data_IF_257093698359
#
_entry.id   IF_257093698359
#
_cell.length_a   1.000
_cell.length_b   1.000
_cell.length_c   1.000
_cell.angle_alpha   90.00
_cell.angle_beta   90.00
_cell.angle_gamma   90.00
#
_symmetry.space_group_name_H-M   'P 1'
#
loop_
_entity.id
_entity.type
_entity.pdbx_description
1 polymer ?
#
# COMPACT_ATOMS: atom_id res chain seq x y z
N UNK A 1 20.94 -13.54 -11.68
CA UNK A 1 21.83 -13.67 -10.32
C UNK A 1 23.51 -13.18 -11.33
N UNK A 2 23.41 -11.59 -10.74
CA UNK A 2 24.62 -10.91 -11.81
C UNK A 2 25.97 -11.83 -10.91
N UNK A 3 26.85 -12.26 -12.39
CA UNK A 3 27.87 -12.60 -12.11
C UNK A 3 28.74 -11.52 -11.50
N UNK A 4 29.74 -11.40 -10.47
CA UNK A 4 30.60 -10.55 -10.20
C UNK A 4 31.83 -10.20 -11.06
N UNK A 5 31.57 -9.68 -11.75
CA UNK A 5 32.66 -9.36 -13.42
C UNK A 5 33.22 -7.81 -12.52
N UNK A 6 34.51 -8.05 -12.02
CA UNK A 6 35.12 -7.20 -11.93
C UNK A 6 35.87 -6.13 -12.83
N UNK A 7 35.16 -4.97 -13.32
CA UNK A 7 35.36 -4.09 -14.23
C UNK A 7 35.73 -2.70 -13.74
N UNK A 8 36.68 -2.01 -14.70
CA UNK A 8 37.30 -1.20 -13.93
C UNK A 8 36.73 0.23 -15.09
N UNK A 9 35.35 0.72 -14.49
CA UNK A 9 34.92 1.93 -15.50
C UNK A 9 35.77 3.02 -15.16
N UNK A 10 35.71 3.72 -16.34
CA UNK A 10 37.17 5.30 -16.46
C UNK A 10 35.27 6.35 -16.76
N UNK A 11 34.04 6.00 -16.71
CA UNK A 11 33.11 6.83 -17.40
C UNK A 11 31.84 6.50 -16.36
N UNK A 12 32.12 6.72 -14.75
CA UNK A 12 31.33 6.59 -14.23
C UNK A 12 30.22 7.97 -13.63
N UNK A 13 30.16 8.43 -14.99
CA UNK A 13 29.14 9.80 -14.57
C UNK A 13 27.99 10.26 -14.91
N UNK A 14 26.95 9.11 -15.32
CA UNK A 14 25.39 9.07 -15.25
C UNK A 14 25.49 9.29 -16.71
N UNK A 15 26.74 9.11 -17.79
CA UNK A 15 26.24 9.09 -19.02
C UNK A 15 25.85 8.04 -19.77
N UNK A 16 26.37 6.97 -18.78
CA UNK A 16 26.25 5.48 -19.96
C UNK A 16 24.32 5.12 -19.94
N UNK A 17 23.79 4.30 -20.94
CA UNK A 17 22.53 3.98 -21.12
C UNK A 17 21.60 3.88 -20.15
N UNK A 18 22.56 3.09 -19.45
CA UNK A 18 21.64 2.25 -18.70
C UNK A 18 20.81 3.70 -17.40
N UNK A 19 22.02 4.54 -17.64
CA UNK A 19 21.96 5.40 -15.95
C UNK A 19 20.82 6.51 -16.04
N UNK A 20 21.43 6.76 -18.11
CA UNK A 20 20.17 7.97 -18.66
C UNK A 20 18.85 6.94 -18.72
N UNK A 21 18.63 5.99 -18.40
CA UNK A 21 17.24 5.36 -18.76
C UNK A 21 16.59 5.37 -17.13
N UNK A 22 17.46 4.94 -16.27
CA UNK A 22 17.04 5.23 -14.89
C UNK A 22 16.83 6.35 -14.59
N UNK A 23 17.40 7.68 -15.09
CA UNK A 23 16.98 9.06 -15.16
C UNK A 23 15.29 9.26 -15.39
N UNK A 24 15.03 8.60 -16.70
CA UNK A 24 14.21 8.71 -17.63
C UNK A 24 12.63 8.01 -16.75
N UNK A 25 12.99 7.19 -16.18
CA UNK A 25 11.99 6.48 -14.87
C UNK A 25 12.12 7.48 -14.16
N UNK A 26 13.11 7.63 -13.33
CA UNK A 26 12.63 8.87 -12.02
C UNK A 26 11.96 9.83 -12.12
N UNK A 27 12.17 10.24 -13.47
CA UNK A 27 11.96 11.99 -14.18
C UNK A 27 10.47 11.65 -14.61
N UNK A 28 9.73 10.34 -14.61
CA UNK A 28 8.38 9.71 -15.21
C UNK A 28 7.66 9.97 -13.96
N UNK A 29 8.19 9.86 -12.52
CA UNK A 29 7.46 9.90 -11.33
C UNK A 29 7.14 8.69 -10.93
N UNK A 30 8.13 7.66 -10.93
CA UNK A 30 8.77 6.49 -10.35
C UNK A 30 9.41 6.38 -9.37
N UNK A 31 9.34 6.49 -8.02
CA UNK A 31 10.15 6.23 -7.23
C UNK A 31 11.20 5.44 -7.28
N UNK A 32 12.34 4.94 -7.59
CA UNK A 32 13.25 4.31 -8.32
C UNK A 32 14.76 4.37 -6.92
N UNK A 33 15.10 2.98 -6.70
CA UNK A 33 15.87 2.82 -6.23
C UNK A 33 16.71 2.04 -7.24
N UNK A 34 18.26 2.29 -7.23
CA UNK A 34 19.42 1.34 -7.69
C UNK A 34 20.30 1.01 -6.16
N UNK A 35 20.61 -0.10 -6.23
CA UNK A 35 22.13 -0.47 -5.51
C UNK A 35 23.25 0.15 -5.93
N UNK A 36 24.52 0.64 -4.98
CA UNK A 36 25.40 1.23 -4.65
C UNK A 36 26.43 0.12 -6.10
N UNK A 37 26.08 -1.06 -5.46
CA UNK A 37 27.23 -1.86 -6.02
C UNK A 37 27.93 -2.92 -4.97
N UNK A 38 28.80 -3.65 -5.32
CA UNK A 38 29.46 -5.03 -4.49
C UNK A 38 30.92 -4.59 -4.58
N UNK A 39 31.63 -3.77 -5.50
CA UNK A 39 33.12 -3.48 -5.98
C UNK A 39 33.73 -3.79 -4.74
N UNK A 40 33.61 -4.49 -3.65
CA UNK A 40 34.71 -3.85 -2.68
C UNK A 40 35.28 -2.70 -2.66
N UNK A 41 34.51 -1.87 -1.94
CA UNK A 41 34.76 -0.26 -1.88
C UNK A 41 36.08 -0.05 -1.10
N UNK A 42 36.36 -1.12 -0.31
CA UNK A 42 38.21 -0.47 0.06
C UNK A 42 39.00 -1.40 -0.07
N UNK A 43 39.20 -1.94 -1.53
CA UNK A 43 40.39 -2.43 -2.50
C UNK A 43 40.97 -1.11 -3.21
N UNK A 44 42.45 -1.02 -2.55
CA UNK A 44 43.10 0.19 -2.08
C UNK A 44 42.97 0.74 -4.13
N UNK A 45 42.73 -0.49 -4.60
CA UNK A 45 43.90 -0.36 -6.36
C UNK A 45 42.47 0.44 -7.34
N UNK A 46 41.37 0.30 -6.34
CA UNK A 46 40.56 1.19 -7.30
C UNK A 46 39.88 2.57 -6.62
N UNK A 47 40.07 2.88 -5.64
CA UNK A 47 40.01 4.00 -4.86
C UNK A 47 38.49 4.66 -4.84
N UNK A 48 38.27 5.72 -4.56
CA UNK A 48 36.61 6.53 -3.99
C UNK A 48 35.85 6.73 -5.56
N UNK A 49 35.54 5.58 -6.12
CA UNK A 49 34.68 5.48 -7.26
C UNK A 49 34.33 4.02 -7.78
N UNK A 50 33.55 3.27 -6.87
CA UNK A 50 33.56 2.12 -6.97
C UNK A 50 31.74 1.93 -7.05
N UNK A 51 30.68 2.83 -7.34
CA UNK A 51 29.59 2.78 -7.57
C UNK A 51 29.45 3.30 -9.18
N UNK A 52 28.91 1.60 -10.08
CA UNK A 52 29.27 2.02 -11.23
C UNK A 52 27.43 1.91 -11.95
N UNK A 53 27.72 1.82 -12.99
CA UNK A 53 26.14 2.33 -13.78
C UNK A 53 25.24 0.58 -13.37
N UNK A 54 24.11 1.09 -13.09
CA UNK A 54 23.12 2.66 -13.36
C UNK A 54 23.05 3.29 -12.10
N UNK A 55 23.61 2.87 -10.99
CA UNK A 55 23.70 3.38 -9.54
C UNK A 55 24.55 4.77 -9.27
N UNK A 56 25.33 4.91 -10.46
CA UNK A 56 26.25 6.20 -10.97
C UNK A 56 25.11 7.39 -11.53
N UNK A 57 23.25 6.64 -11.37
CA UNK A 57 22.94 7.96 -12.26
C UNK A 57 22.10 9.09 -11.21
N UNK A 58 22.03 10.32 -12.07
CA UNK A 58 21.72 11.23 -11.24
C UNK A 58 20.51 11.70 -9.93
N UNK A 59 18.97 11.16 -10.83
CA UNK A 59 17.96 11.04 -10.11
C UNK A 59 17.64 10.12 -9.11
N UNK A 60 17.77 8.80 -9.51
CA UNK A 60 17.77 7.65 -8.90
C UNK A 60 18.36 8.01 -7.32
N UNK A 61 17.83 7.06 -6.81
CA UNK A 61 18.12 7.15 -4.99
C UNK A 61 19.05 5.68 -5.20
N UNK A 62 20.23 5.75 -4.88
CA UNK A 62 21.53 4.80 -4.86
C UNK A 62 21.61 4.22 -3.29
N UNK A 63 21.47 3.51 -3.07
CA UNK A 63 21.28 2.60 -1.61
C UNK A 63 22.76 1.67 -1.53
N UNK A 64 23.59 1.68 -0.66
CA UNK A 64 24.75 1.29 0.59
C UNK A 64 24.08 0.49 1.38
N UNK A 65 24.78 -0.71 1.61
CA UNK A 65 24.85 -1.39 2.50
C UNK A 65 25.64 -1.49 3.48
N UNK A 66 25.03 -1.66 4.72
CA UNK A 66 25.03 -1.82 6.29
C UNK A 66 25.04 -3.22 6.41
N UNK A 67 26.05 -3.48 8.07
CA UNK A 67 26.44 -4.44 8.39
C UNK A 67 25.24 -4.55 9.74
N UNK A 68 25.45 -5.24 10.47
CA UNK A 68 24.25 -5.74 11.44
C UNK A 68 24.45 -4.71 12.47
N UNK A 69 25.85 -4.38 12.73
CA UNK A 69 26.35 -3.31 13.95
C UNK A 69 26.16 -2.18 13.53
N UNK A 70 25.85 -1.67 12.02
CA UNK A 70 25.29 -0.44 11.78
C UNK A 70 26.80 0.29 10.93
N UNK A 71 27.97 -0.46 11.26
CA UNK A 71 29.22 -0.19 9.73
C UNK A 71 28.65 -0.19 8.75
N UNK A 72 29.38 0.25 7.89
CA UNK A 72 29.03 0.18 6.47
C UNK A 72 29.72 -0.96 5.93
N UNK A 73 29.15 -1.67 5.08
CA UNK A 73 29.33 -3.34 4.97
C UNK A 73 30.91 -3.30 4.12
N UNK A 74 32.20 -4.44 4.36
CA UNK A 74 33.42 -4.03 3.53
C UNK A 74 32.96 -4.05 1.80
N UNK A 75 31.95 -5.02 1.37
CA UNK A 75 31.49 -5.11 0.13
C UNK A 75 30.91 -4.01 -0.54
N UNK A 76 30.76 -3.14 0.14
CA UNK A 76 29.82 -1.94 -0.04
C UNK A 76 30.41 -0.94 -1.15
N UNK A 77 29.78 -0.53 -2.22
CA UNK A 77 30.19 0.21 -3.28
C UNK A 77 30.33 1.80 -2.81
N UNK A 78 31.50 2.57 -3.27
CA UNK A 78 31.73 4.23 -2.31
C UNK A 78 32.04 5.14 -3.50
N UNK A 79 31.27 6.10 -3.39
CA UNK A 79 31.48 7.16 -3.99
C UNK A 79 32.73 7.82 -4.50
N UNK A 80 32.99 8.97 -5.19
CA UNK A 80 31.97 9.95 -5.89
C UNK A 80 31.92 9.04 -6.64
N UNK A 81 30.95 9.62 -7.77
CA UNK A 81 30.95 9.27 -9.51
C UNK A 81 32.20 10.04 -10.23
N UNK A 82 32.48 9.56 -11.48
CA UNK A 82 33.64 10.01 -11.67
C UNK A 82 33.51 11.66 -12.59
N UNK A 83 32.28 12.46 -12.31
CA UNK A 83 31.80 13.76 -12.78
C UNK A 83 32.12 14.65 -11.40
N UNK A 84 32.18 13.65 -9.68
CA UNK A 84 32.27 14.43 -8.71
C UNK A 84 30.45 13.96 -7.88
N UNK A 85 30.02 13.86 -8.46
CA UNK A 85 28.73 13.57 -7.30
C UNK A 85 28.51 12.95 -6.45
N UNK A 86 28.11 13.38 -5.72
CA UNK A 86 28.17 12.31 -4.03
C UNK A 86 27.32 11.39 -4.33
N UNK A 87 27.64 10.09 -4.07
CA UNK A 87 26.77 8.34 -3.99
C UNK A 87 27.63 7.97 -3.34
N UNK A 88 27.17 7.19 -1.98
CA UNK A 88 25.49 6.69 -2.58
C UNK A 88 24.23 7.59 -1.83
N UNK A 89 23.14 8.21 -1.99
CA UNK A 89 22.07 8.50 -1.50
C UNK A 89 21.76 8.57 0.04
N UNK A 90 21.55 6.92 0.83
CA UNK A 90 21.37 6.69 1.80
C UNK A 90 21.65 5.55 1.74
N UNK A 91 21.94 5.11 3.09
CA UNK A 91 22.29 3.23 3.91
C UNK A 91 21.50 2.66 4.07
N UNK A 92 21.43 1.31 4.49
CA UNK A 92 20.31 0.67 4.68
C UNK A 92 20.94 -0.84 5.27
N UNK A 93 20.79 -1.71 6.26
CA UNK A 93 20.86 -2.42 6.71
C UNK A 93 21.03 -3.97 5.07
N UNK A 94 22.13 -4.52 4.90
CA UNK A 94 21.85 -5.45 3.66
C UNK A 94 22.70 -6.75 3.89
N UNK A 95 23.75 -6.81 4.78
CA UNK A 95 24.21 -7.90 5.49
C UNK A 95 23.52 -8.62 6.13
N UNK A 96 23.62 -9.94 6.28
CA UNK A 96 23.35 -11.13 6.79
C UNK A 96 21.78 -11.38 6.96
N UNK A 97 20.63 -10.54 5.81
CA UNK A 97 19.12 -10.90 5.49
C UNK A 97 18.89 -11.71 5.27
N UNK A 98 17.85 -12.47 6.22
CA UNK A 98 17.15 -13.37 5.69
C UNK A 98 16.12 -13.05 4.32
N UNK A 99 16.10 -13.58 3.62
CA UNK A 99 15.38 -13.82 2.80
C UNK A 99 14.35 -14.97 2.22
N UNK A 100 13.35 -15.05 1.81
CA UNK A 100 12.50 -16.43 0.94
C UNK A 100 13.85 -16.99 -0.05
N UNK A 101 13.63 -18.22 0.31
CA UNK A 101 15.05 -18.86 -0.82
C UNK A 101 13.91 -19.03 -2.29
N UNK A 102 14.60 -19.20 -2.92
CA UNK A 102 13.93 -19.12 -3.91
C UNK A 102 13.75 -20.95 -4.58
N UNK A 103 12.68 -21.00 -4.96
CA UNK A 103 12.22 -22.43 -5.35
C UNK A 103 12.10 -23.19 -3.90
N UNK A 104 11.36 -22.96 -3.32
CA UNK A 104 11.05 -23.37 -1.74
C UNK A 104 9.71 -23.19 -1.56
N UNK A 105 9.00 -23.88 -0.76
CA UNK A 105 7.22 -23.55 -0.30
C UNK A 105 7.86 -22.55 0.92
N UNK A 106 8.64 -23.05 1.42
CA UNK A 106 8.63 -21.88 3.13
C UNK A 106 10.34 -21.84 3.50
N UNK A 107 11.14 -22.38 2.55
CA UNK A 107 12.55 -21.91 2.91
C UNK A 107 13.26 -20.35 3.46
N UNK A 108 13.91 -20.46 3.95
CA UNK A 108 14.89 -18.76 4.42
C UNK A 108 15.93 -19.18 3.98
N UNK A 109 16.96 -18.41 3.33
CA UNK A 109 18.09 -18.33 3.52
C UNK A 109 18.72 -17.05 3.77
N UNK A 110 20.09 -16.70 4.49
CA UNK A 110 20.59 -15.85 4.64
C UNK A 110 21.41 -14.87 3.47
N UNK A 111 21.47 -13.81 3.03
CA UNK A 111 22.57 -12.80 1.97
C UNK A 111 22.72 -12.14 2.25
N UNK A 112 23.73 -11.31 1.82
CA UNK A 112 24.75 -10.32 1.85
C UNK A 112 24.93 -9.31 0.73
N UNK A 113 24.43 -8.33 0.44
CA UNK A 113 24.98 -7.27 -0.94
C UNK A 113 24.07 -6.08 -0.42
N UNK A 114 24.32 -4.79 -1.33
CA UNK A 114 23.69 -3.76 -1.28
C UNK A 114 22.52 -3.90 -2.00
N UNK A 115 22.18 -4.93 -2.93
CA UNK A 115 20.81 -5.71 -3.90
C UNK A 115 19.80 -5.82 -2.83
N UNK A 116 20.54 -6.45 -1.35
CA UNK A 116 19.35 -7.04 -0.07
C UNK A 116 19.20 -5.57 0.18
N UNK A 117 20.21 -4.47 0.81
CA UNK A 117 20.00 -3.30 0.96
C UNK A 117 18.47 -2.40 -0.07
N UNK A 118 18.83 -2.27 -0.59
CA UNK A 118 17.89 -1.40 -1.90
C UNK A 118 16.34 -2.21 -1.91
N UNK A 119 15.72 -3.10 -1.93
CA UNK A 119 14.41 -3.25 -1.22
C UNK A 119 14.18 -3.39 -0.01
N UNK A 120 15.23 -3.55 0.21
CA UNK A 120 14.54 -2.88 2.09
C UNK A 120 13.85 -1.44 2.37
N UNK A 121 14.80 -0.69 1.79
CA UNK A 121 14.59 0.66 1.09
C UNK A 121 13.70 1.26 0.34
N UNK A 122 13.39 0.36 -0.47
CA UNK A 122 11.95 0.55 -1.52
C UNK A 122 11.07 0.23 -0.55
N UNK A 123 11.13 -1.33 0.14
CA UNK A 123 9.75 -1.36 1.36
C UNK A 123 10.02 -0.07 2.44
N UNK A 124 10.17 0.55 2.59
CA UNK A 124 10.74 1.92 3.83
C UNK A 124 9.52 2.66 2.44
N UNK A 125 10.08 3.19 1.57
CA UNK A 125 9.64 3.82 0.60
C UNK A 125 8.28 3.64 0.48
N UNK A 126 7.80 2.29 0.23
CA UNK A 126 5.98 2.04 0.03
C UNK A 126 5.26 2.28 1.23
N UNK A 127 6.22 2.10 2.02
CA UNK A 127 5.43 2.73 3.91
C UNK A 127 5.51 4.46 3.39
N UNK A 128 6.00 5.24 2.86
CA UNK A 128 5.83 6.80 2.92
C UNK A 128 4.82 6.48 1.57
N UNK A 129 4.77 6.23 0.55
CA UNK A 129 3.85 6.13 -0.10
C UNK A 129 2.29 6.00 0.87
N UNK A 130 2.03 4.73 1.10
CA UNK A 130 0.55 4.37 2.01
C UNK A 130 0.62 5.51 2.82
N UNK A 131 1.62 6.15 3.95
CA UNK A 131 1.35 7.62 4.63
C UNK A 131 0.75 8.72 3.37
N UNK A 132 1.55 8.76 2.49
CA UNK A 132 1.13 9.78 1.44
C UNK A 132 0.80 9.37 -0.05
N UNK A 133 -0.33 8.73 -0.52
CA UNK A 133 0.02 8.30 -1.44
C UNK A 133 -0.07 9.74 -3.26
N UNK A 134 0.34 10.73 -2.82
CA UNK A 134 0.53 11.53 -3.86
C UNK A 134 1.82 11.91 -3.55
N UNK A 135 2.66 11.20 -2.71
CA UNK A 135 4.36 11.61 -2.69
C UNK A 135 5.04 11.29 -3.48
N UNK A 136 5.64 12.70 -3.73
CA UNK A 136 6.57 12.04 -5.15
C UNK A 136 8.29 11.50 -5.30
N UNK A 137 8.81 11.12 -5.96
CA UNK A 137 10.11 10.83 -6.40
C UNK A 137 10.83 11.43 -5.63
N UNK A 138 10.96 13.04 -5.90
CA UNK A 138 11.86 13.97 -5.83
C UNK A 138 11.53 14.51 -3.91
N UNK A 139 10.19 14.43 -3.41
CA UNK A 139 9.95 14.35 -2.10
C UNK A 139 10.75 12.94 -1.31
N UNK A 140 9.99 12.11 -1.83
CA UNK A 140 10.90 10.77 -1.18
C UNK A 140 12.39 11.40 -0.57
N UNK A 141 13.13 11.84 -2.17
CA UNK A 141 14.40 12.24 -1.66
C UNK A 141 15.00 13.16 -1.01
N UNK A 142 14.13 14.32 -0.69
CA UNK A 142 14.12 15.26 0.18
C UNK A 142 13.76 15.26 1.77
N UNK A 143 12.83 14.26 2.29
CA UNK A 143 12.55 13.31 3.58
C UNK A 143 14.12 13.06 3.89
N UNK A 144 14.78 11.94 2.21
CA UNK A 144 15.72 10.91 2.54
C UNK A 144 16.75 12.29 3.33
N UNK A 145 16.93 13.18 2.39
CA UNK A 145 17.91 14.24 2.85
C UNK A 145 17.89 14.71 4.24
N UNK A 146 16.79 15.19 4.60
CA UNK A 146 16.91 15.62 5.93
C UNK A 146 16.29 14.88 6.98
N UNK A 147 15.97 13.75 6.95
CA UNK A 147 16.04 12.78 8.16
C UNK A 147 16.32 11.33 8.36
N UNK A 148 17.67 11.37 7.59
CA UNK A 148 18.31 10.31 7.94
C UNK A 148 18.99 10.41 9.07
N UNK A 149 19.74 9.27 9.53
CA UNK A 149 20.19 9.09 11.20
C UNK A 149 21.53 9.57 10.23
N UNK A 150 22.13 10.79 11.08
CA UNK A 150 23.78 10.64 10.67
C UNK A 150 24.86 9.66 11.62
N UNK A 151 26.28 9.14 10.68
CA UNK A 151 26.65 8.04 11.15
C UNK A 151 28.06 8.44 10.63
N UNK A 152 28.90 8.92 12.01
CA UNK A 152 30.29 9.24 12.47
C UNK A 152 31.16 7.87 10.83
N UNK A 153 32.51 8.90 10.72
CA UNK A 153 32.99 8.43 9.20
C UNK A 153 33.82 8.25 10.58
N UNK A 154 34.43 6.24 10.36
CA UNK A 154 35.58 5.68 11.21
C UNK A 154 37.06 6.47 9.88
N UNK A 155 37.13 7.75 10.67
CA UNK A 155 38.62 7.98 9.85
C UNK A 155 39.65 6.76 10.21
N UNK A 156 40.00 5.84 11.67
CA UNK A 156 40.66 5.22 11.83
C UNK A 156 40.67 3.67 11.81
N UNK A 157 40.25 3.27 11.41
CA UNK A 157 39.31 1.49 11.45
C UNK A 157 38.59 1.32 10.38
N UNK A 158 38.12 2.17 9.45
CA UNK A 158 37.23 1.42 7.88
C UNK A 158 38.27 0.89 7.66
N UNK A 159 38.27 -0.88 7.76
CA UNK A 159 38.53 -2.13 7.16
C UNK A 159 38.71 -1.69 5.57
N UNK A 160 38.41 -0.72 4.58
CA UNK A 160 39.02 -0.55 3.49
C UNK A 160 39.60 0.21 2.81
N UNK A 161 40.63 0.92 4.01
CA UNK A 161 41.87 1.94 4.08
C UNK A 161 42.01 3.11 2.89
N UNK A 162 40.80 3.42 2.31
CA UNK A 162 40.23 4.38 1.53
C UNK A 162 39.22 5.19 1.25
N UNK A 163 39.02 5.57 2.89
CA UNK A 163 38.36 7.05 3.50
C UNK A 163 38.53 7.84 2.46
N UNK A 164 38.03 8.50 1.37
CA UNK A 164 38.26 9.56 0.45
C UNK A 164 37.36 10.76 1.34
N UNK A 165 36.32 10.75 2.20
CA UNK A 165 35.76 11.83 2.61
C UNK A 165 36.38 12.42 3.59
N UNK A 166 37.05 13.65 2.51
CA UNK A 166 38.40 14.09 2.92
C UNK A 166 37.82 15.65 4.11
N UNK A 167 36.39 15.68 4.41
CA UNK A 167 35.61 16.54 4.93
C UNK A 167 34.30 15.41 5.54
N UNK A 168 33.96 15.43 6.63
CA UNK A 168 32.59 15.35 7.21
C UNK A 168 31.76 16.12 6.32
N UNK A 169 31.51 15.99 5.55
CA UNK A 169 29.76 16.30 5.09
C UNK A 169 29.04 15.73 4.77
N UNK A 170 27.84 16.28 4.40
CA UNK A 170 26.79 15.72 4.25
C UNK A 170 26.24 16.00 2.94
N UNK A 171 25.46 14.82 2.10
CA UNK A 171 26.20 13.73 2.24
C UNK A 171 27.51 13.74 1.55
N UNK A 172 27.85 12.38 2.35
CA UNK A 172 29.30 11.89 2.01
C UNK A 172 29.09 10.80 1.53
N UNK A 173 30.29 10.33 0.53
CA UNK A 173 30.33 9.14 -0.32
C UNK A 173 30.67 8.09 0.13
N UNK A 174 30.43 7.63 1.45
CA UNK A 174 30.35 6.13 1.77
C UNK A 174 28.44 5.63 2.41
N UNK A 175 28.07 6.88 3.37
CA UNK A 175 26.95 7.11 3.96
C UNK A 175 25.90 7.35 2.82
N UNK A 176 25.97 8.40 2.29
CA UNK A 176 25.13 9.47 1.74
C UNK A 176 24.56 10.65 2.99
N UNK A 177 23.52 10.94 2.44
CA UNK A 177 22.72 11.23 4.02
C UNK A 177 22.84 10.34 5.14
N UNK A 178 23.17 9.36 4.96
CA UNK A 178 23.21 8.64 6.49
C UNK A 178 22.44 7.42 6.64
N UNK A 179 21.80 6.86 7.81
CA UNK A 179 21.58 5.75 7.84
C UNK A 179 19.58 6.14 7.62
N UNK A 180 18.91 4.77 7.07
CA UNK A 180 17.39 5.15 6.88
C UNK A 180 16.79 5.22 8.16
N UNK A 181 15.99 5.83 8.41
CA UNK A 181 15.37 6.19 9.52
C UNK A 181 13.38 5.70 8.72
N UNK A 182 13.23 4.51 8.84
CA UNK A 182 11.57 4.30 8.80
C UNK A 182 10.42 4.85 9.28
N UNK A 183 10.66 5.21 11.07
CA UNK A 183 9.24 5.66 11.65
C UNK A 183 10.01 7.21 11.49
N UNK A 184 10.74 8.29 11.27
CA UNK A 184 10.42 9.18 10.77
C UNK A 184 10.66 9.60 9.06
N UNK A 185 10.87 9.20 8.83
CA UNK A 185 10.84 8.79 6.90
C UNK A 185 8.97 8.69 6.87
N UNK A 186 8.50 8.17 7.51
CA UNK A 186 7.06 7.47 7.24
C UNK A 186 6.15 9.12 7.82
N UNK A 187 6.71 9.78 8.84
CA UNK A 187 6.31 10.99 9.92
C UNK A 187 6.06 11.75 8.97
N UNK A 188 7.25 11.99 8.25
CA UNK A 188 7.75 13.15 7.69
C UNK A 188 6.72 13.01 6.39
N UNK A 189 6.51 12.19 5.61
CA UNK A 189 5.91 11.68 4.47
C UNK A 189 4.64 11.89 4.53
N UNK A 190 3.98 11.80 5.38
CA UNK A 190 2.61 11.95 5.87
C UNK A 190 2.14 13.11 6.87
N UNK A 191 3.12 13.85 6.83
CA UNK A 191 2.94 15.10 8.14
C UNK A 191 2.42 14.71 9.02
N UNK A 192 2.73 13.56 9.78
CA UNK A 192 1.65 12.32 10.72
C UNK A 192 1.51 13.11 12.10
N UNK A 193 0.60 14.13 12.58
CA UNK A 193 0.48 13.83 14.08
C UNK A 193 -0.30 12.26 14.41
N UNK A 194 0.25 11.74 15.64
CA UNK A 194 0.03 10.80 16.37
C UNK A 194 -1.39 11.01 17.15
N UNK A 195 -1.42 12.19 17.27
CA UNK A 195 -2.97 12.73 18.36
C UNK A 195 -4.62 12.82 17.66
N UNK A 196 -4.00 12.46 16.10
CA UNK A 196 -5.06 12.71 15.03
C UNK A 196 -5.88 11.39 14.76
N UNK A 197 -6.63 10.90 14.31
CA UNK A 197 -7.10 9.75 13.84
C UNK A 197 -8.14 9.87 12.46
N UNK A 198 -8.39 8.92 12.29
CA UNK A 198 -9.56 8.61 11.55
C UNK A 198 -9.79 7.40 10.59
N UNK A 199 -11.23 6.96 10.33
CA UNK A 199 -11.82 5.69 10.43
C UNK A 199 -12.72 5.65 9.20
N UNK A 200 -13.18 4.91 8.19
CA UNK A 200 -14.10 4.92 7.38
C UNK A 200 -15.10 3.92 7.96
N UNK A 201 -16.17 4.15 7.59
CA UNK A 201 -17.33 2.90 7.67
C UNK A 201 -17.51 2.13 6.58
N UNK A 202 -16.34 1.76 6.16
CA UNK A 202 -15.93 0.63 4.96
C UNK A 202 -15.89 -0.72 5.55
N UNK A 203 -16.56 -2.11 5.29
CA UNK A 203 -15.29 -3.23 5.41
C UNK A 203 -14.60 -2.83 3.95
N UNK A 204 -12.82 -4.16 4.03
CA UNK A 204 -12.30 -4.18 2.75
C UNK A 204 -13.52 -5.33 2.22
N UNK A 205 -13.17 -5.13 0.80
CA UNK A 205 -13.68 -5.48 -0.23
C UNK A 205 -15.27 -5.43 -0.60
N UNK A 206 -15.91 -4.40 0.32
CA UNK A 206 -17.51 -3.81 0.13
C UNK A 206 -17.47 -3.11 -1.03
N UNK A 207 -18.47 -3.66 -1.76
CA UNK A 207 -18.78 -3.33 -3.16
C UNK A 207 -19.19 -1.66 -2.96
N UNK A 208 -18.73 -0.79 -3.37
CA UNK A 208 -19.40 0.61 -3.58
C UNK A 208 -19.44 0.52 -4.91
N UNK A 209 -20.88 1.44 -4.92
CA UNK A 209 -21.62 1.62 -6.42
C UNK A 209 -21.53 3.64 -6.31
N UNK A 210 -22.02 3.55 -7.60
CA UNK A 210 -22.00 4.71 -8.17
C UNK A 210 -22.58 6.26 -7.32
N UNK A 211 -22.21 6.99 -7.23
CA UNK A 211 -22.78 8.03 -6.17
C UNK A 211 -22.87 7.86 -4.69
N UNK A 212 -22.47 6.57 -4.41
CA UNK A 212 -22.61 6.16 -2.85
C UNK A 212 -21.97 6.91 -2.13
N UNK A 213 -22.46 7.37 -0.97
CA UNK A 213 -22.48 7.74 0.55
C UNK A 213 -21.07 7.29 1.66
N UNK A 214 -20.29 7.77 0.90
CA UNK A 214 -19.46 6.79 2.01
C UNK A 214 -19.19 7.75 3.33
N UNK A 215 -19.25 7.57 4.82
CA UNK A 215 -18.96 8.10 6.18
C UNK A 215 -18.04 7.80 7.13
N UNK A 216 -17.53 8.31 7.74
CA UNK A 216 -16.54 8.06 9.33
C UNK A 216 -17.01 8.62 10.52
N UNK A 217 -15.69 8.31 11.15
CA UNK A 217 -15.58 9.30 12.69
C UNK A 217 -13.98 9.95 12.31
N UNK A 218 -13.56 11.12 12.96
CA UNK A 218 -12.49 11.21 13.09
C UNK A 218 -12.04 11.69 15.03
N UNK A 219 -10.46 11.90 15.04
CA UNK A 219 -11.50 12.23 16.74
C UNK A 219 -9.37 13.06 16.62
N UNK A 220 -8.91 13.74 17.31
CA UNK A 220 -8.10 14.75 17.58
C UNK A 220 -8.36 16.55 17.08
N UNK A 221 -9.45 16.25 16.14
CA UNK A 221 -9.30 17.64 15.69
C UNK A 221 -10.13 18.56 16.63
N UNK A 222 -9.57 19.73 15.78
CA UNK A 222 -10.20 21.01 16.93
C UNK A 222 -11.38 21.49 16.15
N UNK A 223 -12.15 22.47 16.49
CA UNK A 223 -13.56 23.23 16.52
C UNK A 223 -13.07 23.93 15.11
N UNK A 224 -13.98 24.09 14.41
CA UNK A 224 -13.72 25.12 13.08
C UNK A 224 -11.94 25.33 12.10
N UNK A 225 -11.47 24.10 12.74
CA UNK A 225 -10.17 23.91 12.32
C UNK A 225 -10.11 22.54 11.09
N UNK A 226 -9.46 22.76 10.22
CA UNK A 226 -9.17 21.48 9.18
C UNK A 226 -10.36 20.87 8.33
N UNK A 227 -10.30 20.06 7.48
CA UNK A 227 -10.91 19.03 6.65
C UNK A 227 -10.50 17.44 6.63
N UNK A 228 -12.17 16.76 6.25
CA UNK A 228 -11.42 15.47 6.09
C UNK A 228 -11.81 15.38 4.44
N UNK A 229 -10.55 14.79 4.00
CA UNK A 229 -11.10 14.16 2.54
C UNK A 229 -10.45 13.10 1.88
N UNK A 230 -11.44 12.52 1.31
CA UNK A 230 -11.09 11.27 0.66
C UNK A 230 -10.80 10.84 -0.48
N UNK A 231 -9.90 10.40 -1.45
CA UNK A 231 -9.39 9.53 -2.72
C UNK A 231 -9.82 8.23 -2.87
N UNK A 232 -9.98 8.22 -4.04
CA UNK A 232 -10.20 6.71 -4.81
C UNK A 232 -9.57 6.54 -5.65
N UNK A 233 -8.75 5.41 -5.70
CA UNK A 233 -7.65 4.84 -6.63
C UNK A 233 -6.72 6.14 -6.83
N UNK A 234 -6.37 6.26 -8.32
CA UNK A 234 -5.69 7.55 -8.70
C UNK A 234 -6.01 8.85 -8.46
N UNK A 235 -7.64 9.12 -8.56
CA UNK A 235 -8.34 10.17 -8.58
C UNK A 235 -7.55 11.36 -7.92
N UNK A 236 -8.48 12.63 -7.83
CA UNK A 236 -8.48 13.93 -6.75
C UNK A 236 -8.73 13.54 -5.38
N UNK A 237 -8.40 13.93 -4.44
CA UNK A 237 -8.93 14.28 -2.88
C UNK A 237 -9.93 14.88 -2.89
N UNK A 238 -11.28 14.13 -2.60
CA UNK A 238 -12.25 15.13 -2.14
C UNK A 238 -12.90 15.19 -1.01
N UNK A 239 -13.37 16.85 -0.72
CA UNK A 239 -13.65 17.38 0.34
C UNK A 239 -14.61 16.65 0.96
N UNK A 240 -14.94 16.01 2.03
CA UNK A 240 -16.14 15.64 2.85
C UNK A 240 -17.10 16.98 3.84
N UNK A 241 -18.09 16.38 3.78
CA UNK A 241 -18.72 17.39 4.77
C UNK A 241 -18.54 17.04 6.32
N UNK A 242 -18.48 17.62 7.11
CA UNK A 242 -18.55 17.84 8.68
C UNK A 242 -20.39 17.65 8.99
N UNK A 243 -20.15 16.71 10.19
CA UNK A 243 -22.01 16.28 10.41
C UNK A 243 -21.83 16.38 12.01
N UNK A 244 -20.40 16.99 12.59
CA UNK A 244 -20.21 17.42 13.71
C UNK A 244 -21.13 18.38 14.47
N UNK A 245 -21.49 18.87 15.81
CA UNK A 245 -22.65 19.80 15.90
C UNK A 245 -21.38 21.11 16.47
N UNK A 246 -20.39 20.71 16.64
CA UNK A 246 -18.88 21.86 16.55
C UNK A 246 -18.13 21.89 16.23
N UNK A 247 -17.98 21.56 14.79
CA UNK A 247 -17.30 21.28 13.86
C UNK A 247 -15.70 21.02 13.94
N UNK A 248 -15.74 19.77 14.58
CA UNK A 248 -14.39 19.12 15.30
C UNK A 248 -14.44 17.92 14.08
N UNK A 249 -14.95 17.70 12.86
CA UNK A 249 -15.09 16.70 12.24
C UNK A 249 -15.23 15.17 13.03
N UNK A 250 -15.26 15.29 14.31
CA UNK A 250 -15.71 13.84 14.96
C UNK A 250 -16.49 13.23 13.77
N UNK A 251 -17.47 13.41 12.98
CA UNK A 251 -18.31 12.62 11.86
C UNK A 251 -18.44 13.40 10.89
N UNK A 252 -18.26 12.84 9.73
CA UNK A 252 -18.06 13.04 8.36
C UNK A 252 -18.81 12.32 7.21
N UNK A 253 -19.15 12.63 5.97
CA UNK A 253 -19.43 12.12 4.86
C UNK A 253 -19.03 12.48 3.57
N UNK A 254 -18.94 12.12 2.78
CA UNK A 254 -18.90 12.32 1.15
C UNK A 254 -20.31 11.30 0.53
N UNK A 255 -20.54 11.72 -0.49
CA UNK A 255 -21.09 11.98 -1.40
C UNK A 255 -19.88 11.16 -2.50
N UNK A 256 -19.78 10.11 -3.07
CA UNK A 256 -18.80 10.15 -4.45
C UNK A 256 -19.37 10.64 -5.54
N UNK A 257 -18.09 11.73 -5.79
CA UNK A 257 -18.94 12.02 -7.62
C UNK A 257 -19.30 10.86 -8.68
N UNK A 258 -19.68 10.99 -9.73
CA UNK A 258 -20.68 9.66 -10.45
C UNK A 258 -18.80 9.45 -11.19
N UNK A 259 -19.40 7.58 -11.47
CA UNK A 259 -17.86 6.99 -11.59
C UNK A 259 -18.26 5.97 -12.65
N UNK A 260 -18.00 5.60 -14.24
CA UNK A 260 -18.34 4.72 -14.74
C UNK A 260 -17.05 3.05 -14.76
N UNK A 261 -16.09 3.72 -13.71
CA UNK A 261 -15.18 2.15 -13.75
C UNK A 261 -15.34 1.25 -12.46
N UNK A 262 -15.99 0.06 -12.72
CA UNK A 262 -15.75 -0.78 -12.25
C UNK A 262 -14.52 -1.72 -12.15
N UNK A 263 -14.23 -2.45 -10.58
CA UNK A 263 -13.39 -3.20 -10.40
C UNK A 263 -12.67 -3.10 -8.97
N UNK A 264 -11.60 -3.27 -8.79
CA UNK A 264 -10.65 -3.23 -7.38
C UNK A 264 -10.41 -1.99 -7.74
N UNK A 265 -10.39 -0.83 -6.59
CA UNK A 265 -9.41 0.16 -6.00
C UNK A 265 -8.96 0.02 -4.58
N UNK A 266 -8.74 1.39 -4.26
CA UNK A 266 -8.34 1.62 -2.94
C UNK A 266 -8.98 3.11 -2.51
N UNK A 267 -9.64 3.15 -1.12
CA UNK A 267 -10.15 4.33 -1.02
C UNK A 267 -9.21 4.88 0.50
N UNK A 268 -8.70 6.33 0.16
CA UNK A 268 -7.83 6.94 1.19
C UNK A 268 -8.77 7.75 1.65
N UNK A 269 -8.51 7.87 3.06
CA UNK A 269 -9.13 9.00 3.68
C UNK A 269 -8.00 9.71 5.21
N UNK A 270 -8.23 10.38 5.33
CA UNK A 270 -7.30 11.71 6.23
C UNK A 270 -7.95 12.80 6.68
N UNK A 271 -6.98 13.28 8.06
CA UNK A 271 -7.85 14.42 8.78
C UNK A 271 -6.97 15.15 8.38
N UNK A 272 -7.07 16.44 7.68
CA UNK A 272 -6.18 17.43 7.38
C UNK A 272 -6.14 18.41 8.35
N UNK A 273 -5.65 18.98 9.06
CA UNK A 273 -5.32 20.36 10.06
C UNK A 273 -4.20 21.56 9.34
N UNK A 274 -3.38 20.81 9.09
CA UNK A 274 -2.58 22.17 8.06
C UNK A 274 -1.76 20.99 7.24
N UNK A 275 -0.96 21.80 6.10
CA UNK A 275 -0.21 20.59 5.14
C UNK A 275 1.16 20.24 6.01
N UNK A 276 1.59 20.30 6.90
CA UNK A 276 2.66 20.17 8.12
C UNK A 276 1.73 18.91 9.07
N UNK A 277 0.41 19.21 9.05
CA UNK A 277 -0.11 18.50 10.30
C UNK A 277 -1.51 17.47 9.72
N UNK A 278 -1.54 16.47 9.72
CA UNK A 278 -2.47 15.17 9.27
C UNK A 278 -2.38 13.85 10.10
N UNK A 279 -3.69 13.75 10.08
CA UNK A 279 -4.19 12.43 10.60
C UNK A 279 -3.29 11.06 9.81
N UNK A 280 -2.56 9.82 10.42
CA UNK A 280 -2.48 8.57 9.31
C UNK A 280 -3.83 8.60 8.28
N UNK A 281 -3.27 7.94 7.22
CA UNK A 281 -4.23 7.54 5.67
C UNK A 281 -4.83 6.52 6.57
N UNK A 282 -6.33 6.38 6.76
CA UNK A 282 -7.28 5.16 6.55
C UNK A 282 -7.58 5.03 5.12
N UNK A 283 -6.84 3.53 4.92
CA UNK A 283 -6.80 2.96 3.39
C UNK A 283 -7.82 1.84 3.28
N UNK A 284 -8.61 1.63 2.70
CA UNK A 284 -9.32 0.48 2.65
C UNK A 284 -9.44 0.18 0.66
N UNK A 285 -9.62 -1.15 0.49
CA UNK A 285 -9.56 -1.86 -0.51
C UNK A 285 -10.78 -2.22 -0.77
N UNK A 286 -11.54 -1.94 -1.78
CA UNK A 286 -12.95 -1.57 -2.13
C UNK A 286 -12.94 -2.27 -3.60
N UNK A 287 -14.55 -2.71 -4.05
CA UNK A 287 -14.81 -3.03 -5.22
C UNK A 287 -15.81 -2.00 -6.20
N UNK A 288 -15.41 -1.57 -6.84
CA UNK A 288 -16.24 -0.15 -7.47
C UNK A 288 -17.28 -0.47 -8.34
N UNK A 289 -18.44 -0.18 -8.39
CA UNK A 289 -19.43 -0.89 -9.33
C UNK A 289 -20.53 0.34 -9.66
N UNK A 290 -20.67 0.34 -11.21
CA UNK A 290 -21.15 1.50 -12.34
C UNK A 290 -22.64 1.91 -12.00
N UNK A 291 -23.02 0.88 -10.98
CA UNK A 291 -24.70 0.83 -10.73
C UNK A 291 -24.69 1.64 -9.32
N UNK A 292 -25.64 2.52 -9.72
CA UNK A 292 -26.10 3.21 -8.48
C UNK A 292 -26.83 2.31 -7.52
N UNK A 293 -26.10 2.03 -6.72
CA UNK A 293 -26.59 2.02 -4.87
C UNK A 293 -27.82 2.54 -4.33
N UNK A 294 -28.44 2.18 -4.56
CA UNK A 294 -30.08 2.71 -3.46
C UNK A 294 -29.54 2.57 -1.97
N UNK A 295 -28.50 2.87 -1.29
CA UNK A 295 -28.27 1.99 0.21
C UNK A 295 -29.44 2.28 1.19
N UNK A 296 -30.29 1.24 1.36
CA UNK A 296 -30.87 1.37 2.45
C UNK A 296 -30.63 -0.22 3.20
N UNK A 297 -29.36 -0.42 3.58
CA UNK A 297 -28.82 -1.72 4.46
C UNK A 297 -28.48 -1.28 5.60
N UNK A 298 -29.47 -0.55 6.05
CA UNK A 298 -29.55 -0.63 8.29
C UNK A 298 -30.32 -2.22 8.10
N UNK A 299 -29.23 -3.51 9.20
CA UNK A 299 -29.90 -4.52 9.44
C UNK A 299 -30.55 -5.26 9.00
N UNK A 300 -29.94 -6.56 8.47
CA UNK A 300 -29.88 -8.06 8.08
C UNK A 300 -29.01 -8.73 7.81
N UNK A 301 -28.19 -8.84 8.91
CA UNK A 301 -26.77 -9.85 8.48
C UNK A 301 -28.00 -11.27 8.81
N UNK A 302 -29.07 -12.00 8.32
CA UNK A 302 -29.42 -13.41 8.06
C UNK A 302 -30.55 -13.49 7.03
N UNK A 303 -29.75 -13.96 6.21
CA UNK A 303 -30.33 -14.71 5.04
C UNK A 303 -30.48 -15.91 5.90
N UNK A 304 -32.00 -16.14 5.80
CA UNK A 304 -32.44 -17.36 6.22
C UNK A 304 -32.83 -18.52 5.25
N UNK A 305 -31.97 -19.34 4.75
CA UNK A 305 -32.01 -20.37 3.93
C UNK A 305 -33.82 -21.35 4.37
N UNK A 306 -34.37 -20.29 5.44
CA UNK A 306 -35.06 -21.49 5.86
C UNK A 306 -36.69 -20.99 5.57
N UNK A 307 -36.91 -19.59 5.25
CA UNK A 307 -38.10 -18.85 5.06
C UNK A 307 -38.78 -19.09 3.56
N UNK A 308 -38.06 -19.15 2.46
CA UNK A 308 -38.71 -20.07 1.43
C UNK A 308 -39.41 -21.53 0.97
N UNK A 309 -38.42 -22.23 2.04
CA UNK A 309 -38.58 -23.54 2.46
C UNK A 309 -39.88 -23.90 3.08
N UNK A 310 -39.82 -22.80 4.19
CA UNK A 310 -41.39 -23.38 5.21
C UNK A 310 -42.48 -22.45 4.46
N UNK A 311 -41.87 -21.16 3.15
CA UNK A 311 -43.18 -21.18 2.47
C UNK A 311 -44.00 -21.81 1.42
N UNK A 312 -43.08 -22.54 0.68
CA UNK A 312 -43.47 -23.76 -0.19
C UNK A 312 -44.29 -25.09 0.93
N UNK A 313 -44.02 -25.34 1.79
CA UNK A 313 -44.49 -26.20 2.78
C UNK A 313 -46.17 -25.98 3.06
N UNK A 314 -45.78 -24.56 3.42
CA UNK A 314 -46.90 -24.42 4.21
C UNK A 314 -48.32 -24.26 2.84
N UNK A 315 -48.32 -24.03 1.94
CA UNK A 315 -49.11 -23.87 0.82
C UNK A 315 -49.43 -25.26 0.27
N UNK A 316 -48.34 -25.95 0.18
CA UNK A 316 -48.63 -27.23 -0.26
C UNK A 316 -49.60 -28.11 1.01
N UNK A 317 -49.75 -28.13 2.40
CA UNK A 317 -50.20 -28.76 2.82
C UNK A 317 -51.67 -28.19 3.13
N UNK A 318 -51.99 -26.59 2.74
CA UNK A 318 -53.21 -26.08 2.72
C UNK A 318 -53.75 -26.65 1.44
N UNK A 319 -53.36 -26.88 0.13
CA UNK A 319 -53.84 -27.45 -0.89
C UNK A 319 -54.24 -28.54 -0.54
N UNK A 320 -53.29 -29.70 0.01
CA UNK A 320 -53.52 -30.93 -0.34
C UNK A 320 -54.82 -31.31 1.04
N UNK A 321 -54.88 -30.64 2.40
CA UNK A 321 -56.21 -30.31 2.80
C UNK A 321 -57.35 -30.17 2.42
N UNK A 322 -57.31 -29.38 1.22
CA UNK A 322 -58.65 -28.75 1.19
C UNK A 322 -58.84 -29.60 -0.56
N UNK A 323 -57.78 -30.77 -1.37
CA UNK A 323 -58.25 -31.30 -2.20
C UNK A 323 -58.73 -32.90 -0.84
N UNK A 324 -58.38 -32.63 -0.06
CA UNK A 324 -59.06 -34.31 0.72
C UNK A 324 -60.44 -33.96 1.24
N UNK A 325 -60.42 -32.90 2.19
CA UNK A 325 -62.07 -32.60 2.18
C UNK A 325 -63.04 -32.10 0.77
N UNK A 326 -62.50 -31.93 -0.07
CA UNK A 326 -63.12 -31.67 -1.50
C UNK A 326 -63.72 -33.45 -1.85
N UNK A 327 -62.39 -34.12 -1.73
CA UNK A 327 -62.83 -35.59 -2.06
C UNK A 327 -63.63 -36.38 -0.95
N UNK A 328 -63.58 -35.53 0.05
CA UNK A 328 -64.46 -36.94 0.88
C UNK A 328 -66.10 -36.05 0.57
N UNK A 329 -65.93 -35.03 0.64
CA UNK A 329 -67.37 -34.04 0.51
C UNK A 329 -68.37 -34.34 -0.89
N UNK A 330 -67.38 -34.93 -1.94
CA UNK A 330 -67.96 -35.83 -2.73
C UNK A 330 -68.25 -37.07 -3.16
N UNK A 331 -67.57 -37.71 -2.02
CA UNK A 331 -67.34 -39.42 -1.90
C UNK A 331 -69.18 -39.31 -1.12
N UNK A 332 -69.33 -38.50 -0.08
CA UNK A 332 -70.37 -38.33 0.89
C UNK A 332 -71.78 -38.28 0.24
N UNK A 333 -71.90 -37.36 -1.19
CA UNK A 333 -72.95 -37.06 -2.12
C UNK A 333 -73.27 -38.27 -2.92
N UNK A 334 -72.52 -39.70 -3.21
CA UNK A 334 -72.82 -40.15 -4.03
C UNK A 334 -73.69 -41.82 -3.38
N UNK A 335 -73.88 -41.78 -1.79
CA UNK A 335 -74.19 -43.14 -1.71
C UNK A 335 -75.77 -42.87 -0.92
N UNK A 336 -76.34 -42.02 -1.44
CA UNK A 336 -77.85 -41.75 -0.80
C UNK A 336 -78.62 -41.40 -1.81
N UNK A 337 -78.99 -42.18 -2.97
CA UNK A 337 -80.38 -41.70 -3.89
C UNK A 337 -80.00 -43.31 -4.97
N UNK A 338 -80.75 -44.36 -3.98
CA UNK A 338 -81.18 -45.81 -5.03
C UNK A 338 -81.92 -46.69 -4.52
N UNK A 339 -83.20 -46.31 -4.26
CA UNK A 339 -84.06 -47.27 -4.27
C UNK A 339 -85.39 -46.29 -5.39
N UNK A 340 -85.96 -46.69 -5.90
CA UNK A 340 -86.55 -48.32 -6.45
C UNK A 340 -87.67 -47.97 -7.60
N UNK A 341 -88.12 -49.49 -8.21
CA UNK A 341 -89.18 -49.55 -9.19
C UNK A 341 -89.18 -49.47 -10.50
N UNK A 342 -88.54 -50.32 -11.30
CA UNK A 342 -89.90 -51.22 -12.04
C UNK A 342 -90.43 -51.28 -13.12
N UNK A 343 -90.67 -51.32 -13.96
CA UNK A 343 -91.52 -52.60 -14.39
C UNK A 343 -91.25 -52.80 -16.17
N UNK A 344 -91.35 -54.07 -16.60
CA UNK A 344 -90.59 -54.39 -17.91
C UNK A 344 -91.22 -54.61 -18.87
N UNK A 345 -90.52 -55.55 -20.17
CA UNK A 345 -90.86 -56.22 -21.29
C UNK A 345 -89.89 -56.52 -21.79
N UNK A 346 -88.91 -57.36 -22.15
CA UNK A 346 -89.28 -59.29 -22.25
C UNK A 346 -88.25 -59.72 -22.18
#
# INVERSE_FOLDING_TARGET
>A
LGEQQFEIHFDNDGSSAWSQQMDAVAASGIITFLSAGNEFGGATFAGCNTIDSPGDANLPITVASLDKDLGLAIYSSRGYTSDGRVKPDVSVIGSNIMAPDAATSDGYTSKSGTSMATPLMAGIAALMVEANPDITHEQVKAIISADSIERDLQLLDDPGFNDCSVLESRPDNEFGYGQADPLLFVQSAGAIDSSLNITMDLKTLQHVGNESSISGISSGGVSGVGFVQIKVGGGDWQQATDLSSIGDWSSWNLKLKPHIESGNSTMYSRLVISDDQMSPVDARRVILIDEKTDFSEGMSGEMTFGSYALMISFFGIFTLLGWTTYMNRNKGMKDEAIIDDSQPNL
#
